data_IF_900937704255
#
_entry.id   IF_900937704255
#
_cell.length_a   1.000
_cell.length_b   1.000
_cell.length_c   1.000
_cell.angle_alpha   90.00
_cell.angle_beta   90.00
_cell.angle_gamma   90.00
#
_symmetry.space_group_name_H-M   'P 1'
#
loop_
_entity.id
_entity.type
_entity.pdbx_description
1 polymer ?
#
# COMPACT_ATOMS: atom_id res chain seq x y z
N UNK A 1 13.83 -12.02 8.29
CA UNK A 1 14.11 -10.35 8.39
C UNK A 1 14.46 -10.20 6.78
N UNK A 2 14.17 -8.28 7.03
CA UNK A 2 14.43 -8.14 5.93
C UNK A 2 15.53 -6.49 5.91
N UNK A 3 16.75 -6.82 4.91
CA UNK A 3 17.70 -5.39 4.99
C UNK A 3 17.13 -4.41 3.88
N UNK A 4 16.75 -3.08 4.43
CA UNK A 4 16.38 -2.58 3.26
C UNK A 4 17.43 -1.24 2.66
N UNK A 5 17.83 -1.35 1.80
CA UNK A 5 18.94 -0.29 1.03
C UNK A 5 18.62 0.51 0.26
N UNK A 6 18.85 1.91 0.79
CA UNK A 6 18.56 3.16 -0.19
C UNK A 6 19.46 3.67 -0.34
N UNK A 7 19.45 4.39 -1.72
CA UNK A 7 20.36 4.70 -2.55
C UNK A 7 21.36 4.06 -3.34
N UNK A 8 22.97 4.16 -2.89
CA UNK A 8 24.18 3.83 -3.78
C UNK A 8 25.11 2.89 -2.77
N UNK A 9 24.55 2.33 -1.69
CA UNK A 9 25.26 1.07 -1.02
C UNK A 9 25.47 -0.09 -2.27
N UNK A 10 26.52 -0.62 -1.41
CA UNK A 10 27.19 -1.76 -1.97
C UNK A 10 27.04 -2.87 -1.34
N UNK A 11 26.87 -4.46 -1.18
CA UNK A 11 27.24 -5.09 -0.13
C UNK A 11 28.35 -6.23 -0.56
N UNK A 12 29.46 -6.40 0.11
CA UNK A 12 30.39 -7.16 -0.14
C UNK A 12 29.72 -8.37 -0.15
N UNK A 13 30.11 -9.25 -1.44
CA UNK A 13 29.83 -11.10 -1.40
C UNK A 13 30.24 -11.52 -0.33
N UNK A 14 30.97 -11.06 0.72
CA UNK A 14 30.86 -12.01 2.47
C UNK A 14 29.66 -11.71 2.69
N UNK A 15 29.24 -10.21 3.29
CA UNK A 15 28.22 -10.01 4.04
C UNK A 15 26.66 -10.24 3.17
N UNK A 16 26.59 -10.74 1.85
CA UNK A 16 25.63 -11.29 0.60
C UNK A 16 25.53 -12.37 1.34
N UNK A 17 26.82 -13.84 1.09
CA UNK A 17 26.52 -15.12 2.09
C UNK A 17 26.14 -15.00 3.41
N UNK A 18 26.68 -14.13 4.38
CA UNK A 18 25.96 -14.28 5.65
C UNK A 18 24.44 -13.77 5.81
N UNK A 19 24.30 -13.12 5.15
CA UNK A 19 22.66 -12.76 4.88
C UNK A 19 21.96 -13.90 4.57
N UNK A 20 22.10 -14.59 3.52
CA UNK A 20 21.55 -15.77 2.75
C UNK A 20 21.91 -16.74 3.81
N UNK A 21 22.92 -16.79 4.51
CA UNK A 21 22.86 -18.36 5.31
C UNK A 21 21.98 -17.87 6.54
N UNK A 22 21.68 -16.48 6.87
CA UNK A 22 20.46 -16.17 8.21
C UNK A 22 19.09 -15.82 7.75
N UNK A 23 19.10 -16.80 6.14
CA UNK A 23 17.93 -16.09 5.78
C UNK A 23 17.14 -14.82 5.92
N UNK A 24 18.52 -13.89 5.80
CA UNK A 24 17.92 -12.42 5.48
C UNK A 24 17.70 -11.45 4.25
N UNK A 25 16.32 -11.48 4.16
CA UNK A 25 15.87 -10.81 2.26
C UNK A 25 17.05 -9.32 2.33
N UNK A 26 17.11 -8.54 1.14
CA UNK A 26 17.83 -7.41 0.91
C UNK A 26 17.32 -6.62 -0.03
N UNK A 27 16.64 -5.31 0.16
CA UNK A 27 16.00 -4.61 -1.15
C UNK A 27 16.50 -3.81 -1.46
N UNK A 28 16.86 -3.23 -2.19
CA UNK A 28 17.37 -2.08 -2.55
C UNK A 28 16.77 -1.36 -3.55
N UNK A 29 16.30 0.03 -2.78
CA UNK A 29 15.35 1.58 -3.24
C UNK A 29 16.37 2.30 -3.69
N UNK A 30 16.29 3.24 -4.95
CA UNK A 30 16.66 4.88 -5.10
C UNK A 30 16.58 5.59 -3.80
N UNK A 31 17.19 6.71 -3.80
CA UNK A 31 17.43 7.50 -2.64
C UNK A 31 15.70 7.85 -2.53
N UNK A 32 14.54 8.25 -3.15
CA UNK A 32 13.64 8.36 -3.30
C UNK A 32 12.60 7.02 -3.23
N UNK A 33 13.25 6.60 -2.55
CA UNK A 33 11.73 5.22 -2.56
C UNK A 33 11.51 4.30 -3.16
N UNK A 34 12.13 4.45 -4.32
CA UNK A 34 11.53 3.39 -5.92
C UNK A 34 12.27 2.22 -5.35
N UNK A 35 11.90 0.94 -5.62
CA UNK A 35 12.07 -0.55 -5.76
C UNK A 35 12.93 -0.65 -6.87
N UNK A 36 14.32 -1.00 -6.59
CA UNK A 36 14.94 -1.01 -7.67
C UNK A 36 15.56 -2.70 -8.24
N UNK A 37 15.95 -3.53 -6.84
CA UNK A 37 15.68 -4.95 -6.83
C UNK A 37 15.92 -5.46 -5.60
N UNK A 38 15.86 -7.12 -5.64
CA UNK A 38 15.75 -7.54 -4.66
C UNK A 38 17.34 -8.94 -4.67
N UNK A 39 17.72 -9.18 -3.42
CA UNK A 39 18.75 -10.52 -3.02
C UNK A 39 17.67 -11.47 -2.12
N UNK A 40 16.94 -12.21 -2.45
CA UNK A 40 15.92 -12.94 -2.18
C UNK A 40 16.60 -14.50 -1.59
N UNK A 41 16.21 -14.88 -0.21
CA UNK A 41 16.86 -16.16 0.00
C UNK A 41 15.82 -16.95 -0.23
N UNK A 42 15.98 -18.34 -1.48
CA UNK A 42 15.44 -19.29 -1.73
C UNK A 42 14.81 -20.20 -0.76
N UNK A 43 13.74 -20.12 -0.70
CA UNK A 43 13.03 -21.03 0.18
C UNK A 43 12.07 -22.15 -0.69
N UNK A 44 12.35 -23.71 -0.83
CA UNK A 44 11.77 -24.71 -1.36
C UNK A 44 10.28 -24.59 -1.14
N UNK A 45 9.74 -24.00 -0.21
CA UNK A 45 8.29 -24.43 -0.09
C UNK A 45 7.45 -22.95 -0.82
N UNK A 46 8.10 -22.12 -1.82
CA UNK A 46 7.43 -21.00 -2.95
C UNK A 46 6.80 -21.94 -3.87
N UNK A 47 7.48 -22.50 -4.73
CA UNK A 47 6.70 -23.06 -5.58
C UNK A 47 5.70 -23.68 -5.87
N UNK A 48 5.34 -24.62 -4.64
CA UNK A 48 3.50 -24.95 -4.70
C UNK A 48 2.56 -23.68 -4.17
N UNK A 49 3.56 -22.39 -3.49
CA UNK A 49 2.23 -21.23 -3.57
C UNK A 49 2.72 -20.44 -4.62
N UNK A 50 3.25 -20.51 -5.41
CA UNK A 50 3.53 -19.69 -6.87
C UNK A 50 2.74 -20.70 -7.93
N UNK A 51 2.42 -21.78 -7.58
CA UNK A 51 1.56 -22.33 -8.79
C UNK A 51 0.22 -22.33 -7.86
N UNK A 52 -0.17 -22.29 -7.15
CA UNK A 52 -1.62 -21.94 -6.16
C UNK A 52 -1.97 -20.54 -6.91
N UNK A 53 -1.17 -19.93 -6.39
CA UNK A 53 -1.53 -18.03 -6.87
C UNK A 53 -1.46 -18.24 -8.62
N UNK A 54 -0.86 -18.56 -9.17
CA UNK A 54 -0.71 -18.75 -10.92
C UNK A 54 -2.55 -19.45 -11.14
N UNK A 55 -2.83 -20.34 -10.60
CA UNK A 55 -3.75 -21.24 -10.77
C UNK A 55 -5.61 -20.28 -10.05
N UNK A 56 -5.19 -19.46 -9.18
CA UNK A 56 -6.14 -18.87 -8.44
C UNK A 56 -6.30 -17.09 -9.22
N UNK A 57 -5.46 -16.99 -9.72
CA UNK A 57 -5.04 -15.47 -11.10
C UNK A 57 -6.03 -16.03 -12.17
N UNK A 58 -6.56 -17.38 -12.58
CA UNK A 58 -7.13 -17.20 -13.62
C UNK A 58 -8.49 -17.75 -13.23
N UNK A 59 -8.71 -17.56 -11.74
CA UNK A 59 -10.45 -17.32 -11.28
C UNK A 59 -10.97 -16.23 -11.46
N UNK A 60 -11.61 -15.76 -12.31
CA UNK A 60 -12.34 -14.61 -12.24
C UNK A 60 -12.64 -14.62 -10.79
N UNK A 61 -14.28 -15.33 -10.43
CA UNK A 61 -14.97 -15.24 -9.28
C UNK A 61 -14.00 -14.97 -8.42
N UNK A 62 -13.09 -15.90 -8.39
CA UNK A 62 -12.01 -15.70 -7.25
C UNK A 62 -11.24 -14.23 -6.80
N UNK A 63 -10.54 -14.02 -8.02
CA UNK A 63 -10.22 -12.19 -8.15
C UNK A 63 -10.92 -11.48 -7.86
N UNK A 64 -11.91 -11.59 -8.10
CA UNK A 64 -13.22 -10.53 -7.72
C UNK A 64 -13.37 -10.39 -6.35
N UNK A 65 -13.74 -11.48 -5.65
CA UNK A 65 -13.77 -11.84 -4.60
C UNK A 65 -12.81 -11.22 -3.66
N UNK A 66 -11.52 -11.64 -4.05
CA UNK A 66 -10.10 -11.12 -3.30
C UNK A 66 -10.31 -9.25 -3.66
N UNK A 67 -10.51 -8.84 -4.75
CA UNK A 67 -10.36 -7.47 -5.32
C UNK A 67 -11.39 -6.72 -4.09
N UNK A 68 -12.91 -7.35 -3.86
CA UNK A 68 -13.68 -6.71 -2.99
C UNK A 68 -13.39 -6.24 -1.55
N UNK A 69 -12.54 -7.76 -1.11
CA UNK A 69 -11.85 -7.56 0.02
C UNK A 69 -11.16 -6.90 0.45
N UNK A 70 -10.11 -6.78 -0.53
CA UNK A 70 -9.29 -5.63 -0.52
C UNK A 70 -9.49 -4.46 -0.48
N UNK A 71 -10.55 -4.14 -1.10
CA UNK A 71 -10.69 -2.87 -1.56
C UNK A 71 -11.62 -2.30 -0.21
N UNK A 72 -12.26 -3.09 0.08
CA UNK A 72 -13.32 -2.83 1.08
C UNK A 72 -12.64 -2.44 2.67
N UNK A 73 -11.63 -3.53 2.51
CA UNK A 73 -10.58 -3.46 4.19
C UNK A 73 -9.86 -1.96 4.09
N UNK A 74 -9.36 -1.74 2.77
CA UNK A 74 -8.95 -0.45 2.58
C UNK A 74 -9.34 1.03 3.16
N UNK A 75 -10.73 0.98 2.50
CA UNK A 75 -11.86 2.00 3.02
C UNK A 75 -11.99 2.10 4.26
N UNK A 76 -12.53 0.83 5.00
CA UNK A 76 -12.65 0.74 6.36
C UNK A 76 -10.96 1.21 7.43
N UNK A 77 -10.35 0.71 7.32
CA UNK A 77 -9.21 1.18 7.82
C UNK A 77 -8.84 2.62 7.47
N UNK A 78 -9.12 3.67 5.97
CA UNK A 78 -9.16 4.75 6.11
C UNK A 78 -10.28 5.31 6.51
N UNK A 79 -11.49 5.02 6.49
CA UNK A 79 -12.43 5.41 7.79
C UNK A 79 -11.89 5.24 9.21
N UNK A 80 -11.64 4.48 9.91
CA UNK A 80 -11.03 4.55 10.84
C UNK A 80 -10.01 5.41 11.34
N UNK A 81 -9.01 5.61 10.36
CA UNK A 81 -8.11 6.32 10.90
C UNK A 81 -8.42 7.79 10.64
N UNK A 82 -9.20 8.42 9.55
CA UNK A 82 -10.51 9.53 9.53
C UNK A 82 -10.62 9.84 10.77
N UNK A 83 -11.34 8.76 11.79
CA UNK A 83 -12.28 8.97 13.11
C UNK A 83 -10.84 9.27 13.98
N UNK A 84 -10.28 8.57 13.94
CA UNK A 84 -9.12 8.98 15.25
C UNK A 84 -8.78 10.03 15.40
N UNK A 85 -8.22 10.66 14.05
CA UNK A 85 -7.60 11.71 13.68
C UNK A 85 -8.61 13.38 14.11
N UNK A 86 -9.66 12.72 14.01
CA UNK A 86 -11.04 14.22 13.63
C UNK A 86 -11.13 14.16 15.26
N UNK A 87 -9.92 15.35 15.75
CA UNK A 87 -10.71 14.95 17.63
C UNK A 87 -11.43 16.29 17.83
N UNK A 88 -11.53 17.48 16.36
CA UNK A 88 -12.05 18.70 16.83
C UNK A 88 -13.44 18.31 15.44
N UNK A 89 -13.77 17.55 15.17
CA UNK A 89 -14.97 17.24 14.36
C UNK A 89 -15.13 17.52 13.05
N UNK A 90 -14.32 18.26 12.39
CA UNK A 90 -14.37 18.77 11.61
C UNK A 90 -15.04 17.97 10.20
N UNK A 91 -14.96 16.55 10.55
CA UNK A 91 -15.73 15.41 9.37
C UNK A 91 -17.35 15.50 10.26
N UNK A 92 -18.19 15.78 9.40
CA UNK A 92 -19.45 15.63 9.74
C UNK A 92 -20.15 13.80 9.48
N UNK A 93 -21.19 13.64 9.85
CA UNK A 93 -22.09 12.21 9.93
C UNK A 93 -22.10 11.61 8.72
N UNK A 94 -22.35 12.69 7.67
CA UNK A 94 -22.42 12.35 6.30
C UNK A 94 -21.42 12.44 5.42
N UNK A 95 -20.24 13.21 5.84
CA UNK A 95 -19.05 12.52 5.49
C UNK A 95 -19.09 10.88 5.38
N UNK A 96 -18.87 11.06 6.90
CA UNK A 96 -18.47 9.60 7.03
C UNK A 96 -19.61 8.17 6.15
N UNK A 97 -20.97 8.90 6.17
CA UNK A 97 -22.06 8.01 5.94
C UNK A 97 -21.24 7.63 3.79
N UNK A 98 -20.84 8.70 3.16
CA UNK A 98 -20.74 8.76 2.23
C UNK A 98 -19.83 7.26 1.71
N UNK A 99 -18.37 7.20 2.80
CA UNK A 99 -17.84 6.00 2.71
C UNK A 99 -18.10 5.05 2.96
N UNK A 100 -19.41 4.60 4.15
CA UNK A 100 -19.72 3.53 4.23
C UNK A 100 -20.80 3.33 3.06
N UNK A 101 -21.44 3.82 2.10
CA UNK A 101 -22.18 3.56 1.02
C UNK A 101 -21.61 3.02 0.09
N UNK A 102 -19.94 3.60 0.11
CA UNK A 102 -19.15 3.16 -1.23
C UNK A 102 -18.69 1.83 -0.55
N UNK A 103 -18.54 1.76 0.56
CA UNK A 103 -17.90 -0.14 0.98
C UNK A 103 -19.57 -0.51 0.46
N UNK A 104 -20.80 -0.04 0.26
CA UNK A 104 -22.26 -1.35 -0.10
C UNK A 104 -21.44 -1.60 -1.62
N UNK A 105 -21.58 -0.19 -2.31
CA UNK A 105 -21.20 -0.32 -3.52
C UNK A 105 -19.71 -1.00 -4.12
N UNK A 106 -18.58 -1.09 -3.96
CA UNK A 106 -17.68 -2.10 -3.78
C UNK A 106 -18.56 -3.45 -3.46
N UNK A 107 -18.57 -3.61 -2.53
CA UNK A 107 -18.92 -5.12 -2.20
C UNK A 107 -20.19 -5.84 -3.14
N UNK A 108 -21.21 -5.16 -3.63
CA UNK A 108 -21.91 -5.25 -5.14
C UNK A 108 -21.22 -5.13 -6.61
N UNK A 109 -20.46 -4.86 -6.53
CA UNK A 109 -19.35 -4.31 -7.92
C UNK A 109 -19.20 -5.50 -8.28
N UNK A 110 -19.71 -6.05 -9.56
CA UNK A 110 -19.30 -7.01 -10.70
C UNK A 110 -18.33 -7.53 -11.49
N UNK A 111 -17.36 -6.14 -11.05
CA UNK A 111 -15.99 -6.20 -11.70
C UNK A 111 -14.57 -5.31 -11.20
N UNK A 112 -13.40 -5.82 -11.57
CA UNK A 112 -12.67 -4.86 -10.85
C UNK A 112 -12.51 -3.73 -11.01
N UNK A 113 -12.59 -3.22 -12.75
CA UNK A 113 -12.80 -2.08 -12.82
C UNK A 113 -13.99 -1.46 -12.10
N UNK A 114 -15.22 -1.58 -11.99
CA UNK A 114 -16.02 -0.91 -11.36
C UNK A 114 -14.97 -0.83 -9.71
N UNK A 115 -14.88 -1.55 -9.05
CA UNK A 115 -14.23 -1.59 -8.11
C UNK A 115 -12.99 -0.62 -7.96
N UNK A 116 -12.01 -0.75 -9.03
CA UNK A 116 -11.11 0.60 -9.04
C UNK A 116 -11.66 2.07 -9.25
N UNK A 117 -12.92 1.58 -9.50
CA UNK A 117 -13.49 3.14 -9.75
C UNK A 117 -14.13 4.13 -8.87
N UNK A 118 -14.53 3.03 -7.93
CA UNK A 118 -14.99 3.50 -6.38
C UNK A 118 -13.99 3.74 -5.26
N UNK A 119 -13.00 2.45 -5.48
CA UNK A 119 -11.69 2.76 -4.63
C UNK A 119 -10.87 4.04 -5.47
N UNK A 120 -11.00 4.71 -6.45
CA UNK A 120 -10.67 5.90 -6.82
C UNK A 120 -11.19 7.08 -6.78
N UNK A 121 -12.32 7.27 -6.85
CA UNK A 121 -13.26 8.13 -5.94
C UNK A 121 -13.23 8.71 -4.55
N UNK A 122 -13.09 7.10 -3.89
CA UNK A 122 -13.33 7.27 -2.52
C UNK A 122 -11.78 7.47 -1.81
N UNK A 123 -10.73 7.74 -3.00
CA UNK A 123 -8.96 8.15 -2.52
C UNK A 123 -9.09 9.56 -2.92
N UNK A 124 -9.41 10.04 -3.21
CA UNK A 124 -9.91 11.56 -3.55
C UNK A 124 -10.17 12.25 -2.18
N UNK A 125 -11.77 11.49 -1.72
CA UNK A 125 -12.56 11.91 -1.00
C UNK A 125 -11.14 11.98 0.44
N UNK A 126 -11.34 10.77 0.86
CA UNK A 126 -9.98 10.32 2.02
C UNK A 126 -8.36 11.23 2.08
N UNK A 127 -8.10 11.37 0.74
CA UNK A 127 -6.58 12.58 0.64
C UNK A 127 -7.22 14.02 1.43
N UNK A 128 -8.54 14.27 0.76
CA UNK A 128 -9.28 15.90 0.98
C UNK A 128 -9.30 15.69 2.19
N UNK A 129 -9.62 14.95 3.11
CA UNK A 129 -9.96 15.27 4.22
C UNK A 129 -9.08 15.02 5.36
N UNK A 130 -7.85 13.73 4.59
CA UNK A 130 -6.48 13.62 5.62
C UNK A 130 -5.60 15.28 5.69
N UNK A 131 -5.97 15.96 4.12
CA UNK A 131 -5.13 17.35 4.52
C UNK A 131 -5.84 18.53 5.69
N UNK A 132 -7.51 17.50 5.71
CA UNK A 132 -7.75 18.99 6.72
C UNK A 132 -7.33 18.55 8.12
N UNK A 133 -6.87 17.11 8.40
CA UNK A 133 -6.42 16.97 9.36
C UNK A 133 -5.28 16.76 9.99
N UNK A 134 -4.27 17.27 8.40
CA UNK A 134 -2.82 17.50 9.34
C UNK A 134 -2.30 18.40 9.52
N UNK A 135 -1.49 18.56 10.34
CA UNK A 135 -0.37 19.88 11.01
C UNK A 135 -0.35 20.54 9.42
N UNK A 136 -0.35 22.30 9.55
CA UNK A 136 -0.11 23.35 8.53
C UNK A 136 0.86 22.75 7.72
N UNK A 137 2.17 23.08 8.44
CA UNK A 137 3.44 22.71 7.71
C UNK A 137 3.70 21.24 6.85
N UNK A 138 2.74 20.22 7.00
CA UNK A 138 2.74 18.95 6.46
C UNK A 138 1.19 19.52 5.32
N UNK A 139 0.82 20.39 5.07
CA UNK A 139 -0.67 20.19 4.18
C UNK A 139 0.09 20.31 2.63
N UNK A 140 -0.88 19.67 1.77
CA UNK A 140 -0.56 18.59 0.83
C UNK A 140 -1.44 18.78 -0.18
N UNK A 141 -1.49 19.40 -1.35
CA UNK A 141 -2.39 19.66 -2.74
C UNK A 141 -2.70 18.05 -3.64
N UNK A 142 -3.27 17.16 -2.58
CA UNK A 142 -3.73 15.79 -2.89
C UNK A 142 -2.35 14.78 -3.39
N UNK A 143 -2.93 13.44 -4.27
CA UNK A 143 -1.80 12.54 -3.93
C UNK A 143 -0.85 12.83 -4.57
N UNK A 144 0.16 13.20 -4.89
CA UNK A 144 1.42 13.01 -5.71
C UNK A 144 2.57 11.88 -5.38
N UNK A 145 2.87 11.07 -6.30
CA UNK A 145 3.30 10.11 -6.66
C UNK A 145 5.61 10.09 -7.23
N UNK A 146 5.53 10.49 -8.27
CA UNK A 146 6.48 10.45 -9.53
C UNK A 146 6.57 11.83 -9.70
N UNK A 147 7.17 13.08 -9.64
CA UNK A 147 7.79 13.21 -8.12
C UNK A 147 6.59 13.71 -7.15
N UNK A 148 7.05 13.75 -5.71
CA UNK A 148 6.65 13.60 -4.49
C UNK A 148 6.71 15.36 -4.78
N UNK A 149 5.71 16.31 -4.64
CA UNK A 149 5.32 17.70 -4.81
C UNK A 149 5.91 18.30 -3.12
N UNK A 150 5.64 17.53 -2.12
CA UNK A 150 5.32 17.64 -1.31
C UNK A 150 6.30 16.96 0.20
N UNK A 151 6.46 16.85 1.41
CA UNK A 151 7.25 16.51 2.44
C UNK A 151 6.11 15.22 2.89
N UNK A 152 4.83 15.77 2.91
CA UNK A 152 3.81 14.80 3.44
C UNK A 152 3.55 13.71 2.47
N UNK A 153 3.30 14.07 0.92
CA UNK A 153 3.46 12.80 -0.27
C UNK A 153 5.38 11.89 0.02
N UNK A 154 6.46 12.70 0.31
CA UNK A 154 7.24 12.20 0.37
C UNK A 154 7.45 11.16 1.38
N UNK A 155 7.37 11.11 2.51
CA UNK A 155 6.94 10.60 3.66
C UNK A 155 6.27 9.14 3.37
N UNK A 156 4.76 9.50 2.66
CA UNK A 156 3.55 8.45 2.17
C UNK A 156 4.38 7.39 1.18
N UNK A 157 5.23 8.00 0.07
CA UNK A 157 5.62 7.69 -0.51
C UNK A 157 6.76 6.25 0.06
N UNK A 158 7.60 6.64 0.60
CA UNK A 158 9.05 6.48 1.42
C UNK A 158 8.33 5.25 2.35
N UNK A 159 7.16 5.33 3.10
CA UNK A 159 5.84 4.53 3.85
C UNK A 159 5.35 2.85 2.63
N UNK A 160 4.63 3.68 1.60
CA UNK A 160 4.15 2.67 0.75
C UNK A 160 6.22 1.57 0.23
N UNK A 161 7.03 2.00 0.17
CA UNK A 161 7.90 1.19 -0.17
C UNK A 161 8.78 0.31 0.45
N UNK A 162 8.60 0.43 2.08
CA UNK A 162 8.71 0.06 2.94
C UNK A 162 7.61 -1.24 3.15
N UNK A 163 6.48 -1.07 2.97
CA UNK A 163 5.29 -1.83 2.72
C UNK A 163 5.40 -3.15 1.80
N UNK A 164 6.05 -2.10 0.41
CA UNK A 164 5.85 -3.25 -0.35
C UNK A 164 7.10 -4.05 0.16
N UNK A 165 8.34 -3.67 0.71
CA UNK A 165 9.61 -4.89 1.02
C UNK A 165 8.81 -5.60 1.83
N UNK A 166 7.56 -5.44 2.46
CA UNK A 166 7.22 -6.51 4.13
C UNK A 166 6.71 -7.43 3.09
N UNK A 167 5.74 -7.36 1.95
CA UNK A 167 5.01 -8.00 0.89
C UNK A 167 5.29 -8.95 0.15
N UNK A 168 6.53 -8.36 -0.08
CA UNK A 168 7.18 -9.17 -1.30
C UNK A 168 8.39 -9.83 -0.27
N UNK A 169 8.93 -10.12 0.97
CA UNK A 169 9.71 -10.88 1.97
C UNK A 169 8.15 -11.78 2.65
#
# INVERSE_FOLDING_TARGET
DNVLLFGNAQLTTQLIKALSKNKVNVYYFSNVGQFISSIETHRQDEFQKQELQAKAYFEEDFRLEVARSIATTKVRHQIALLREFDTDGLLDTSDYSRFEDSVNDIQKAYSITEIMGYEGRLAKSYFYYLNLLVPDDFHFNGRSRRPAEDCFNSALNFGYSILYSCLMG
#
